data_IF_548092037829
#
_entry.id   IF_548092037829
#
_cell.length_a   1.000
_cell.length_b   1.000
_cell.length_c   1.000
_cell.angle_alpha   90.00
_cell.angle_beta   90.00
_cell.angle_gamma   90.00
#
_symmetry.space_group_name_H-M   'P 1'
#
loop_
_entity.id
_entity.type
_entity.pdbx_description
1 polymer ?
#
# COMPACT_ATOMS: atom_id res chain seq x y z
N UNK A 1 3.05 16.91 4.75
CA UNK A 1 1.38 17.34 4.56
C UNK A 1 0.67 16.30 4.18
N UNK A 2 -0.17 15.76 5.50
CA UNK A 2 -1.43 14.86 5.46
C UNK A 2 -2.28 15.51 4.35
N UNK A 3 -2.91 14.57 3.64
CA UNK A 3 -4.41 14.57 2.77
C UNK A 3 -5.49 15.22 3.33
N UNK A 4 -6.25 15.18 3.08
CA UNK A 4 -7.96 15.57 3.71
C UNK A 4 -8.61 14.16 2.86
N UNK A 5 -8.39 13.45 1.95
CA UNK A 5 -8.76 12.13 1.23
C UNK A 5 -8.19 11.13 2.22
N UNK A 6 -7.17 10.80 2.91
CA UNK A 6 -6.49 10.04 4.06
C UNK A 6 -8.01 9.47 5.10
N UNK A 7 -8.47 10.10 5.24
CA UNK A 7 -9.82 9.38 6.27
C UNK A 7 -11.36 9.18 5.19
N UNK A 8 -10.98 9.73 4.06
CA UNK A 8 -12.35 9.09 3.11
C UNK A 8 -12.50 8.28 2.37
N UNK A 9 -13.52 7.12 2.71
CA UNK A 9 -13.79 6.01 1.75
C UNK A 9 -15.03 4.95 2.08
N UNK A 10 -14.78 3.82 1.23
CA UNK A 10 -15.99 2.74 1.75
C UNK A 10 -15.20 1.36 1.63
N UNK A 11 -16.02 0.74 2.58
CA UNK A 11 -15.65 -0.73 2.74
C UNK A 11 -16.24 -1.39 1.36
N UNK A 12 -15.23 -2.31 0.93
CA UNK A 12 -15.97 -3.00 -0.09
C UNK A 12 -16.59 -4.20 -0.14
N UNK A 13 -17.11 -4.72 -1.11
CA UNK A 13 -18.42 -6.18 -0.68
C UNK A 13 -17.22 -7.47 -0.73
N UNK A 14 -17.53 -7.83 0.14
CA UNK A 14 -17.03 -9.53 0.21
C UNK A 14 -17.30 -9.73 1.96
N UNK A 15 -16.48 -11.13 2.62
CA UNK A 15 -16.00 -11.85 3.65
C UNK A 15 -14.39 -12.01 3.60
N UNK A 16 -13.71 -11.72 4.91
CA UNK A 16 -12.56 -12.22 4.40
C UNK A 16 -12.62 -13.79 4.63
N UNK A 17 -11.73 -14.40 3.75
CA UNK A 17 -11.94 -15.91 3.58
C UNK A 17 -10.39 -16.42 4.36
N UNK A 18 -9.58 -15.90 5.41
CA UNK A 18 -8.55 -16.30 5.60
C UNK A 18 -8.50 -16.05 6.91
N UNK A 19 -7.40 -16.03 7.72
CA UNK A 19 -7.38 -16.34 9.75
C UNK A 19 -6.06 -15.29 9.83
N UNK A 20 -6.86 -14.83 11.24
CA UNK A 20 -5.64 -14.02 12.13
C UNK A 20 -4.76 -15.45 12.78
N UNK A 21 -3.29 -14.66 12.61
CA UNK A 21 -2.31 -15.98 13.07
C UNK A 21 -1.60 -15.44 14.09
N UNK A 22 -1.83 -15.48 15.36
CA UNK A 22 -1.55 -14.90 16.56
C UNK A 22 0.11 -15.33 16.74
N UNK A 23 0.60 -15.90 16.32
CA UNK A 23 2.09 -16.24 16.46
C UNK A 23 2.67 -15.50 15.62
N UNK A 24 2.42 -14.58 14.63
CA UNK A 24 3.09 -13.94 13.55
C UNK A 24 2.13 -12.67 14.06
N UNK A 25 2.39 -11.81 15.25
CA UNK A 25 2.14 -10.45 15.90
C UNK A 25 0.69 -10.30 15.51
N UNK A 26 -0.63 -11.09 15.41
CA UNK A 26 -1.41 -11.01 14.58
C UNK A 26 -1.86 -10.80 13.28
N UNK A 27 -0.67 -11.32 12.53
CA UNK A 27 -0.56 -10.74 11.29
C UNK A 27 -2.05 -11.66 10.49
N UNK A 28 -2.87 -11.01 9.72
CA UNK A 28 -3.73 -11.86 8.57
C UNK A 28 -3.11 -12.76 7.41
N UNK A 29 -3.92 -14.01 7.64
CA UNK A 29 -2.95 -15.17 6.62
C UNK A 29 -4.32 -15.20 5.33
N UNK A 30 -3.61 -14.87 4.41
CA UNK A 30 -4.72 -15.47 2.87
C UNK A 30 -3.71 -16.28 2.62
N UNK A 31 -4.32 -17.91 2.22
CA UNK A 31 -3.98 -18.79 1.84
C UNK A 31 -3.75 -18.93 0.30
N UNK A 32 -2.76 -19.36 -0.60
CA UNK A 32 -3.03 -19.67 -1.69
C UNK A 32 -3.60 -20.62 -2.02
N UNK A 33 -4.81 -20.60 -3.71
CA UNK A 33 -5.32 -21.55 -4.11
C UNK A 33 -4.71 -23.26 -3.37
N UNK A 34 -5.91 -23.85 -3.42
CA UNK A 34 -5.54 -25.28 -3.24
C UNK A 34 -4.58 -25.92 -4.09
N UNK A 35 -3.44 -26.71 -4.27
CA UNK A 35 -2.78 -27.29 -5.01
C UNK A 35 -1.54 -26.12 -5.55
N UNK A 36 -1.44 -24.79 -5.18
CA UNK A 36 -0.37 -24.35 -5.63
C UNK A 36 1.19 -24.61 -4.85
N UNK A 37 2.09 -24.50 -5.68
CA UNK A 37 3.35 -25.11 -4.91
C UNK A 37 3.95 -23.66 -5.01
N UNK A 38 3.65 -22.91 -5.02
CA UNK A 38 4.59 -21.90 -5.21
C UNK A 38 5.49 -21.52 -3.68
N UNK A 39 6.58 -21.14 -3.68
CA UNK A 39 7.13 -20.76 -2.08
C UNK A 39 7.37 -19.59 -2.63
N UNK A 40 6.56 -18.28 -3.07
CA UNK A 40 6.56 -16.74 -2.70
C UNK A 40 5.44 -16.52 -1.53
N UNK A 41 5.39 -15.24 -1.51
CA UNK A 41 4.49 -14.99 -0.71
C UNK A 41 4.50 -13.23 -0.77
N UNK A 42 3.29 -12.95 -0.96
CA UNK A 42 3.04 -11.34 -0.54
C UNK A 42 2.89 -11.03 0.65
N UNK A 43 3.08 -9.22 0.92
CA UNK A 43 2.59 -9.06 2.03
C UNK A 43 1.98 -7.33 1.56
N UNK A 44 0.26 -7.49 2.18
CA UNK A 44 -0.23 -6.35 2.07
C UNK A 44 0.02 -5.38 3.03
N UNK A 45 0.53 -4.68 2.66
CA UNK A 45 1.04 -2.95 3.65
C UNK A 45 0.14 -2.28 3.93
N UNK A 46 -0.78 -2.61 4.93
CA UNK A 46 -2.23 -1.22 4.87
C UNK A 46 -1.86 -0.10 5.04
N UNK A 47 -3.06 0.44 4.74
CA UNK A 47 -3.16 2.35 4.65
C UNK A 47 -2.90 2.47 6.22
N UNK A 48 -3.44 3.87 6.93
CA UNK A 48 -3.44 4.60 7.86
C UNK A 48 -4.31 3.85 8.82
N UNK A 49 -5.45 3.49 8.57
CA UNK A 49 -6.49 2.62 8.63
C UNK A 49 -6.11 1.14 9.61
N UNK A 50 -4.82 0.44 9.25
CA UNK A 50 -4.29 -0.39 9.89
C UNK A 50 -5.24 -1.81 9.18
N UNK A 51 -5.20 -3.07 10.28
CA UNK A 51 -6.04 -4.01 9.90
C UNK A 51 -7.18 -3.74 10.51
N UNK A 52 -7.58 -3.07 11.26
CA UNK A 52 -9.59 -2.97 11.94
C UNK A 52 -9.74 -2.71 10.59
N UNK A 53 -9.27 -2.07 9.17
CA UNK A 53 -10.29 -2.05 7.78
C UNK A 53 -10.02 -3.42 7.74
N UNK A 54 -11.59 -3.76 6.94
CA UNK A 54 -11.66 -4.93 6.76
C UNK A 54 -11.46 -5.14 4.95
N UNK A 55 -11.20 -4.00 4.30
CA UNK A 55 -10.72 -3.83 2.65
C UNK A 55 -9.52 -4.68 2.81
N UNK A 56 -8.67 -4.65 3.84
CA UNK A 56 -7.40 -4.85 3.74
C UNK A 56 -7.03 -6.91 3.53
N UNK A 57 -8.02 -6.91 4.31
CA UNK A 57 -7.89 -8.29 4.83
C UNK A 57 -9.05 -9.28 3.24
N UNK A 58 -9.92 -8.35 2.54
CA UNK A 58 -10.81 -9.10 1.42
C UNK A 58 -9.81 -9.13 0.46
N UNK A 59 -9.01 -7.58 0.01
CA UNK A 59 -8.13 -7.62 -0.73
C UNK A 59 -7.06 -8.53 -0.94
N UNK A 60 -6.34 -8.77 0.14
CA UNK A 60 -5.09 -10.50 0.73
C UNK A 60 -5.75 -11.79 0.31
N UNK A 61 -7.04 -11.71 0.47
CA UNK A 61 -7.68 -12.60 0.25
C UNK A 61 -7.65 -13.04 -1.46
N UNK A 62 -8.23 -11.94 -2.33
CA UNK A 62 -8.62 -11.75 -4.00
C UNK A 62 -6.93 -11.60 -4.73
N UNK A 63 -5.78 -11.22 -4.04
CA UNK A 63 -4.45 -10.98 -4.22
C UNK A 63 -4.12 -12.99 -3.90
N UNK A 64 -4.08 -13.31 -3.47
CA UNK A 64 -3.51 -14.45 -3.00
C UNK A 64 -4.52 -15.41 -3.99
N UNK A 65 -5.87 -15.35 -4.16
CA UNK A 65 -6.38 -16.37 -5.55
C UNK A 65 -6.25 -16.05 -7.03
N UNK A 66 -5.48 -14.50 -7.11
CA UNK A 66 -5.35 -14.51 -8.67
C UNK A 66 -3.38 -14.44 -8.34
N UNK A 67 -2.75 -14.54 -7.67
CA UNK A 67 -1.38 -14.13 -7.69
C UNK A 67 -1.12 -15.76 -8.05
N UNK A 68 -1.86 -16.63 -6.99
CA UNK A 68 -1.41 -18.31 -6.32
C UNK A 68 -0.34 -18.72 -5.70
N UNK A 69 -0.36 -17.28 -4.56
CA UNK A 69 0.45 -17.53 -3.71
C UNK A 69 0.00 -17.23 -2.15
N UNK A 70 0.61 -17.22 -0.94
CA UNK A 70 0.50 -16.39 0.18
C UNK A 70 0.34 -15.56 0.15
N UNK A 71 -0.80 -14.56 1.03
CA UNK A 71 -0.87 -13.26 0.97
C UNK A 71 -0.97 -12.93 2.72
N UNK A 72 0.38 -11.92 3.23
CA UNK A 72 0.21 -11.75 4.78
C UNK A 72 -0.23 -10.65 4.80
N UNK A 73 -0.95 -10.19 6.11
CA UNK A 73 -1.44 -8.52 6.10
C UNK A 73 -0.45 -8.36 7.38
N UNK A 74 0.56 -7.67 7.74
CA UNK A 74 1.13 -7.24 9.32
C UNK A 74 0.31 -6.49 9.86
N UNK A 75 0.23 -6.70 10.75
CA UNK A 75 -0.67 -5.71 12.04
C UNK A 75 0.44 -4.97 12.84
N UNK A 76 1.67 -4.21 11.68
CA UNK A 76 3.02 -3.59 12.15
C UNK A 76 2.35 -2.56 13.09
N UNK A 77 1.21 -1.89 13.15
CA UNK A 77 0.37 -1.02 14.02
C UNK A 77 0.02 -1.33 15.52
N UNK A 78 0.33 -2.68 15.85
CA UNK A 78 0.08 -3.31 16.95
C UNK A 78 -1.29 -2.50 17.48
N UNK A 79 -2.22 -2.85 16.36
CA UNK A 79 -3.93 -2.58 16.96
C UNK A 79 -3.24 -1.18 17.64
N UNK A 80 -2.77 -0.11 17.01
CA UNK A 80 -3.02 1.81 17.18
C UNK A 80 -2.43 2.08 15.65
N UNK A 81 -3.84 1.84 15.21
CA UNK A 81 -3.43 2.70 13.93
C UNK A 81 -3.39 4.14 13.62
N UNK A 82 -3.13 4.62 12.42
CA UNK A 82 -2.94 6.21 12.56
C UNK A 82 -4.23 6.81 12.75
N UNK A 83 -5.65 6.13 11.98
CA UNK A 83 -6.94 6.50 11.61
C UNK A 83 -7.28 5.14 12.45
N UNK A 84 -9.12 5.64 12.94
CA UNK A 84 -9.96 4.89 13.33
C UNK A 84 -10.87 5.00 12.44
N UNK A 85 -11.51 3.34 12.14
CA UNK A 85 -12.24 3.09 11.09
C UNK A 85 -13.76 3.94 11.31
N UNK A 86 -14.09 3.33 12.47
CA UNK A 86 -15.48 4.49 12.89
C UNK A 86 -15.54 6.24 12.48
N UNK A 87 -13.57 6.45 12.73
CA UNK A 87 -13.67 7.95 12.18
C UNK A 87 -13.82 7.99 11.02
N UNK A 88 -13.66 7.30 9.44
CA UNK A 88 -13.73 7.15 8.66
C UNK A 88 -14.98 7.62 7.88
N UNK A 89 -14.86 9.18 7.48
CA UNK A 89 -15.89 9.65 6.61
C UNK A 89 -16.07 9.12 4.73
N UNK A 90 -17.47 8.39 4.94
CA UNK A 90 -17.88 8.20 3.54
C UNK A 90 -18.12 9.81 2.68
N UNK A 91 -16.88 9.55 2.25
CA UNK A 91 -16.70 10.52 1.43
C UNK A 91 -16.59 10.15 0.16
N UNK A 92 -16.94 10.35 -1.45
CA UNK A 92 -16.19 9.79 -2.97
C UNK A 92 -15.09 10.29 -3.13
N UNK A 93 -14.20 9.22 -2.80
CA UNK A 93 -13.24 9.26 -3.51
C UNK A 93 -12.28 9.94 -4.88
N UNK A 94 -13.09 10.72 -5.19
CA UNK A 94 -13.33 10.92 -7.09
C UNK A 94 -12.97 12.86 -7.07
N UNK A 95 -12.06 12.61 -8.03
CA UNK A 95 -11.89 14.36 -8.69
C UNK A 95 -13.45 14.84 -8.44
N UNK A 96 -14.06 14.38 -9.18
CA UNK A 96 -15.66 15.13 -9.74
C UNK A 96 -16.46 15.71 -8.77
N UNK A 97 -15.64 15.80 -6.89
CA UNK A 97 -16.49 16.78 -6.62
C UNK A 97 -15.28 17.70 -5.68
N UNK A 98 -15.71 19.21 -6.26
CA UNK A 98 -14.54 20.50 -5.70
C UNK A 98 -13.37 20.26 -4.79
N UNK A 99 -12.30 20.32 -5.04
CA UNK A 99 -11.59 20.70 -4.28
C UNK A 99 -11.40 20.90 -2.85
N UNK A 100 -11.71 20.53 -1.60
CA UNK A 100 -11.25 21.43 -0.46
C UNK A 100 -10.32 22.72 -0.31
N UNK A 101 -10.84 23.56 -0.50
CA UNK A 101 -9.73 24.81 -0.52
C UNK A 101 -8.47 24.88 0.25
N UNK A 102 -7.71 25.42 0.36
CA UNK A 102 -6.35 25.06 0.20
C UNK A 102 -6.78 25.71 2.32
N UNK A 103 -7.61 26.60 2.74
CA UNK A 103 -7.42 27.33 3.52
C UNK A 103 -8.89 25.95 4.82
N UNK A 104 -9.80 25.23 4.36
CA UNK A 104 -10.18 24.30 4.61
C UNK A 104 -9.69 23.08 5.45
N UNK A 105 -8.78 22.76 3.91
CA UNK A 105 -7.61 21.85 4.30
C UNK A 105 -6.45 22.32 5.50
N UNK A 106 -6.14 23.76 5.76
CA UNK A 106 -4.87 23.65 6.62
C UNK A 106 -5.97 24.13 8.23
N UNK A 107 -7.52 24.03 8.03
CA UNK A 107 -8.20 24.23 9.54
C UNK A 107 -8.09 22.82 9.82
N UNK A 108 -8.84 21.89 9.09
CA UNK A 108 -9.04 20.50 9.32
C UNK A 108 -7.61 19.48 9.01
N UNK A 109 -6.14 20.08 9.17
CA UNK A 109 -5.10 20.03 9.49
C UNK A 109 -4.64 20.67 11.09
N UNK A 110 -4.84 21.29 11.26
CA UNK A 110 -4.51 22.03 12.55
C UNK A 110 -5.74 21.44 13.55
N UNK A 111 -6.62 21.35 13.60
CA UNK A 111 -7.77 20.38 14.46
C UNK A 111 -7.72 19.17 15.03
N UNK A 112 -6.79 18.10 13.67
CA UNK A 112 -6.79 16.99 13.78
C UNK A 112 -5.08 16.89 14.48
N UNK A 113 -4.24 18.30 14.41
CA UNK A 113 -2.54 18.29 14.34
C UNK A 113 -2.46 17.05 16.05
N UNK A 114 -3.14 17.57 17.27
CA UNK A 114 -3.00 17.49 18.53
C UNK A 114 -2.81 16.12 18.24
N UNK A 115 -4.20 15.47 17.73
CA UNK A 115 -4.68 14.46 17.89
C UNK A 115 -3.97 13.10 17.43
N UNK A 116 -2.97 13.57 15.78
CA UNK A 116 -2.41 12.69 15.06
C UNK A 116 -0.93 12.68 15.26
N UNK A 117 -0.61 13.64 16.31
CA UNK A 117 1.16 14.07 16.88
C UNK A 117 1.48 12.17 17.38
N UNK A 118 1.27 11.76 18.55
CA UNK A 118 1.39 10.68 19.45
C UNK A 118 1.14 9.42 18.33
N UNK A 119 0.07 9.04 17.89
CA UNK A 119 0.12 7.67 16.70
C UNK A 119 1.09 7.97 16.17
N UNK A 120 1.67 9.57 15.31
CA UNK A 120 2.09 8.97 14.10
C UNK A 120 3.98 9.14 14.78
N UNK A 121 4.11 9.36 15.79
CA UNK A 121 5.43 9.28 16.45
C UNK A 121 6.36 7.87 16.78
N UNK A 122 4.89 7.01 17.54
CA UNK A 122 4.13 5.68 17.46
C UNK A 122 4.47 4.91 16.38
N UNK A 123 3.78 5.45 15.34
CA UNK A 123 4.00 4.43 13.67
C UNK A 123 5.31 5.43 12.95
N UNK A 124 5.96 5.92 13.49
CA UNK A 124 7.07 6.36 12.48
C UNK A 124 7.77 5.36 11.96
N UNK A 125 8.51 5.47 10.75
CA UNK A 125 9.28 4.88 9.92
C UNK A 125 10.14 3.90 10.88
N UNK A 126 10.96 4.55 11.49
CA UNK A 126 11.92 3.68 12.53
C UNK A 126 11.26 2.85 13.29
N UNK A 127 10.37 2.68 13.64
CA UNK A 127 9.47 1.80 14.61
C UNK A 127 8.50 0.17 13.88
N UNK A 128 7.60 0.85 12.70
CA UNK A 128 7.07 0.19 12.04
C UNK A 128 8.06 -0.65 10.67
N UNK A 129 9.07 -0.10 10.60
CA UNK A 129 9.16 -1.14 9.39
C UNK A 129 10.51 -1.68 9.66
N UNK A 130 10.99 -1.58 11.05
CA UNK A 130 11.71 -2.99 11.16
C UNK A 130 10.66 -4.25 12.03
N UNK A 131 9.25 -3.75 11.80
CA UNK A 131 8.26 -4.83 12.41
C UNK A 131 8.12 -5.89 10.96
N UNK A 132 7.60 -5.09 9.97
CA UNK A 132 7.56 -5.74 8.78
C UNK A 132 8.79 -6.28 8.36
N UNK A 133 10.11 -5.88 8.57
CA UNK A 133 11.09 -7.04 8.40
C UNK A 133 11.24 -8.06 8.56
N UNK A 134 11.36 -8.16 10.22
CA UNK A 134 11.27 -8.91 11.47
C UNK A 134 10.16 -9.89 10.67
N UNK A 135 8.99 -9.85 10.68
CA UNK A 135 8.28 -10.50 9.94
C UNK A 135 8.33 -11.57 8.96
N UNK A 136 9.20 -10.87 7.78
CA UNK A 136 9.37 -10.98 6.66
C UNK A 136 10.65 -12.12 6.50
N UNK A 137 11.83 -12.22 7.49
CA UNK A 137 12.82 -12.82 7.60
C UNK A 137 12.31 -14.02 9.01
N UNK A 138 11.11 -13.81 9.48
CA UNK A 138 10.53 -15.22 10.49
C UNK A 138 9.55 -15.80 9.64
N UNK A 139 9.17 -15.16 8.66
CA UNK A 139 8.07 -16.02 7.73
C UNK A 139 8.95 -16.85 6.60
N UNK A 140 10.15 -16.38 6.12
CA UNK A 140 11.41 -16.77 5.23
C UNK A 140 11.90 -18.21 5.97
N UNK A 141 12.02 -18.02 7.38
CA UNK A 141 12.77 -19.07 8.21
C UNK A 141 11.86 -20.09 8.40
N UNK A 142 10.24 -19.89 8.89
CA UNK A 142 9.54 -20.86 9.23
C UNK A 142 8.60 -21.16 8.67
N UNK A 143 8.36 -20.64 7.21
CA UNK A 143 7.37 -21.24 5.94
C UNK A 143 7.91 -21.47 5.04
N UNK A 144 9.74 -21.16 4.81
CA UNK A 144 10.26 -21.56 3.89
C UNK A 144 9.84 -21.09 2.41
N UNK A 145 9.57 -19.57 2.53
CA UNK A 145 9.31 -18.65 1.13
C UNK A 145 10.75 -18.47 0.67
N UNK A 146 10.71 -18.63 -0.43
CA UNK A 146 12.11 -18.00 -1.08
C UNK A 146 12.04 -16.79 -1.72
N UNK A 147 11.17 -16.10 -2.00
CA UNK A 147 10.74 -14.95 -2.72
C UNK A 147 9.68 -14.35 -1.65
N UNK A 148 9.89 -12.78 -1.21
CA UNK A 148 8.41 -12.40 -0.52
C UNK A 148 8.49 -11.08 -1.54
N UNK A 149 7.12 -10.55 -1.75
CA UNK A 149 6.93 -9.34 -2.16
C UNK A 149 6.09 -8.64 -1.83
N UNK A 150 6.00 -7.40 -2.02
CA UNK A 150 4.91 -6.63 -0.73
C UNK A 150 4.17 -5.50 -2.29
N UNK A 151 2.69 -5.54 -1.56
CA UNK A 151 1.61 -4.16 -2.15
C UNK A 151 1.76 -3.25 -0.49
N UNK A 152 1.62 -2.26 -1.23
CA UNK A 152 1.18 -1.28 -0.48
C UNK A 152 0.47 0.21 -0.26
N UNK A 153 -0.13 0.17 0.33
CA UNK A 153 -1.38 1.60 -0.07
C UNK A 153 -1.35 2.79 0.81
N UNK A 154 -1.67 3.71 0.28
CA UNK A 154 -1.06 4.66 1.29
C UNK A 154 -0.03 5.31 2.21
N UNK A 155 0.07 4.95 3.74
CA UNK A 155 1.20 4.62 4.71
C UNK A 155 2.10 3.57 4.21
N UNK A 156 1.77 2.17 3.94
CA UNK A 156 1.78 1.08 3.98
C UNK A 156 2.72 1.04 2.05
N UNK A 157 2.11 2.00 0.91
CA UNK A 157 2.95 2.53 -0.06
C UNK A 157 4.32 3.50 0.08
N UNK A 158 4.40 4.11 1.15
CA UNK A 158 5.67 4.75 1.43
C UNK A 158 6.20 3.77 2.39
N UNK A 159 5.71 2.88 2.90
CA UNK A 159 6.27 1.58 3.74
C UNK A 159 7.28 0.70 2.54
N UNK A 160 6.74 0.09 1.75
CA UNK A 160 6.92 -0.38 0.71
C UNK A 160 7.72 -0.17 0.03
N UNK A 161 7.94 0.78 -0.33
CA UNK A 161 9.09 2.14 -1.25
C UNK A 161 10.63 1.85 -0.09
N UNK A 162 10.20 2.03 1.09
CA UNK A 162 11.25 2.49 1.72
C UNK A 162 11.87 0.49 2.08
N UNK A 163 10.95 -0.03 2.55
CA UNK A 163 11.44 -1.38 2.35
C UNK A 163 11.99 -1.82 1.17
N UNK A 164 11.62 -1.63 -0.11
CA UNK A 164 12.31 -1.78 -1.43
C UNK A 164 13.47 -1.27 -1.40
N UNK A 165 14.35 -0.84 -0.43
CA UNK A 165 15.72 -0.43 -0.49
C UNK A 165 16.70 -1.05 0.20
N UNK A 166 15.18 -2.16 1.03
CA UNK A 166 16.82 -3.60 1.75
C UNK A 166 16.19 -4.73 1.52
N UNK A 167 16.81 -5.76 1.83
CA UNK A 167 16.20 -7.37 1.56
C UNK A 167 15.18 -7.93 1.94
N UNK A 168 14.14 -6.66 2.64
CA UNK A 168 13.52 -7.40 3.33
C UNK A 168 12.02 -8.37 1.88
N UNK A 169 12.03 -7.11 1.24
CA UNK A 169 11.32 -7.47 -0.38
C UNK A 169 11.75 -8.27 -1.30
N UNK A 170 11.69 -9.19 -2.85
CA UNK A 170 12.15 -9.01 -3.90
C UNK A 170 11.42 -8.54 -4.72
N UNK A 171 10.22 -8.04 -4.56
CA UNK A 171 9.66 -6.71 -5.23
C UNK A 171 8.48 -6.34 -4.96
N UNK A 172 8.21 -5.12 -5.66
CA UNK A 172 7.17 -4.23 -4.46
C UNK A 172 6.39 -3.41 -5.34
N UNK A 173 4.87 -3.09 -5.28
CA UNK A 173 3.86 -2.38 -5.94
C UNK A 173 3.70 -1.48 -4.92
N UNK A 174 3.61 0.17 -5.18
CA UNK A 174 3.76 1.26 -4.57
C UNK A 174 1.98 1.40 -4.74
N UNK A 175 1.13 1.99 -3.94
CA UNK A 175 0.02 2.32 -4.24
C UNK A 175 -0.49 3.46 -3.94
N UNK A 176 -0.89 4.84 -4.87
CA UNK A 176 -1.27 6.34 -4.07
C UNK A 176 -0.23 6.54 -2.42
N UNK A 177 0.92 6.61 -2.64
CA UNK A 177 2.08 6.87 -1.39
C UNK A 177 1.71 8.00 -0.96
N UNK A 178 2.15 7.93 0.68
CA UNK A 178 2.58 9.43 0.96
C UNK A 178 3.75 9.92 0.40
N UNK A 179 4.12 10.77 0.44
CA UNK A 179 5.45 11.97 0.32
C UNK A 179 6.69 11.02 -0.03
N UNK A 180 7.70 11.00 -0.79
CA UNK A 180 9.12 10.04 -0.70
C UNK A 180 9.92 11.17 -0.76
N UNK A 181 11.20 10.77 -0.53
CA UNK A 181 12.47 11.97 -0.80
C UNK A 181 13.23 11.14 -1.97
N UNK A 182 14.27 12.18 -2.94
CA UNK A 182 15.10 11.34 -3.93
C UNK A 182 15.67 10.64 -3.42
N UNK A 183 16.24 10.52 -2.11
CA UNK A 183 17.40 9.29 -1.87
C UNK A 183 16.59 8.10 -1.23
N UNK A 184 15.43 8.45 -0.90
CA UNK A 184 14.56 7.04 -1.15
C UNK A 184 14.28 6.15 -2.04
N UNK A 185 13.48 7.19 -3.28
CA UNK A 185 13.26 6.47 -4.41
C UNK A 185 14.97 5.74 -4.82
N UNK A 186 15.76 6.81 -4.89
CA UNK A 186 17.37 6.37 -5.30
C UNK A 186 17.59 4.97 -4.85
N UNK A 187 17.30 4.68 -3.50
CA UNK A 187 17.67 3.59 -2.77
C UNK A 187 17.51 2.58 -3.29
N UNK A 188 15.72 2.48 -3.81
CA UNK A 188 14.77 1.51 -4.13
C UNK A 188 15.81 0.61 -4.95
N UNK A 189 15.89 -1.19 -4.74
CA UNK A 189 17.01 -1.52 -5.55
C UNK A 189 16.00 -2.97 -5.72
N UNK A 190 14.87 -2.98 -6.15
CA UNK A 190 14.25 -4.16 -6.38
C UNK A 190 13.10 -3.79 -6.77
N UNK A 191 12.46 -5.06 -7.98
CA UNK A 191 11.22 -4.32 -9.17
C UNK A 191 10.20 -3.36 -8.26
N UNK A 192 9.86 -2.38 -9.04
CA UNK A 192 8.79 -1.67 -8.81
C UNK A 192 7.72 -1.17 -9.49
N UNK A 193 6.23 -1.31 -8.96
CA UNK A 193 5.04 -1.07 -10.24
C UNK A 193 4.61 0.37 -8.67
N UNK A 194 4.01 1.27 -10.00
CA UNK A 194 3.59 2.28 -9.03
C UNK A 194 1.89 2.42 -9.71
N UNK A 195 1.33 2.66 -8.81
CA UNK A 195 -0.14 2.64 -9.04
C UNK A 195 -0.28 3.94 -8.28
N UNK A 196 -0.81 5.14 -8.84
CA UNK A 196 -0.97 6.30 -9.44
C UNK A 196 -1.96 6.98 -9.54
N UNK A 197 -2.72 7.52 -7.87
CA UNK A 197 -3.98 8.25 -8.46
C UNK A 197 -3.95 9.70 -9.55
N UNK A 198 -4.82 9.78 -9.90
CA UNK A 198 -4.59 11.53 -11.13
C UNK A 198 -4.59 12.82 -9.83
N UNK A 199 -5.41 13.18 -8.50
CA UNK A 199 -5.60 13.81 -7.42
C UNK A 199 -4.80 13.37 -6.32
N UNK A 200 -3.38 13.08 -6.42
CA UNK A 200 -2.67 12.94 -5.04
C UNK A 200 -1.92 14.13 -4.36
N UNK A 201 -2.65 14.80 -3.15
CA UNK A 201 -1.47 15.28 -2.65
C UNK A 201 -0.08 14.68 -1.72
N UNK A 202 -0.17 13.88 -1.70
CA UNK A 202 1.35 12.98 -0.86
C UNK A 202 1.97 12.87 -2.11
N UNK A 203 1.48 12.17 -3.26
CA UNK A 203 1.93 11.99 -4.60
C UNK A 203 1.82 12.40 -5.80
N UNK A 204 1.82 13.87 -6.21
CA UNK A 204 1.24 14.74 -7.04
C UNK A 204 2.03 14.40 -8.11
N UNK A 205 1.04 14.97 -9.50
CA UNK A 205 1.63 14.79 -10.93
C UNK A 205 3.56 15.19 -11.12
N UNK A 206 3.59 16.21 -10.59
CA UNK A 206 5.63 16.40 -10.06
C UNK A 206 6.05 15.52 -9.53
N UNK A 207 5.84 15.16 -8.54
CA UNK A 207 6.87 14.16 -8.10
C UNK A 207 6.86 12.62 -8.34
N UNK A 208 6.11 11.98 -9.25
CA UNK A 208 5.60 11.07 -10.07
C UNK A 208 6.37 11.27 -11.54
N UNK A 209 6.78 12.63 -12.03
CA UNK A 209 7.44 13.02 -13.31
C UNK A 209 8.69 12.37 -12.74
N UNK A 210 9.55 12.71 -11.44
CA UNK A 210 10.54 12.94 -11.20
C UNK A 210 11.22 11.89 -10.47
N UNK A 211 10.20 10.95 -9.82
CA UNK A 211 10.48 9.52 -9.20
C UNK A 211 10.57 8.44 -11.00
N UNK A 212 9.26 8.60 -11.54
CA UNK A 212 10.00 8.06 -12.81
C UNK A 212 11.11 8.20 -14.01
N UNK A 213 11.65 9.66 -13.59
CA UNK A 213 12.97 10.02 -14.40
C UNK A 213 14.45 9.42 -13.59
N UNK A 214 13.77 9.53 -12.02
CA UNK A 214 15.31 8.80 -11.05
C UNK A 214 14.91 7.80 -11.78
N UNK A 215 14.14 6.48 -12.13
CA UNK A 215 14.33 5.29 -12.71
C UNK A 215 15.01 4.86 -14.02
N UNK A 216 14.17 5.88 -14.91
CA UNK A 216 14.65 5.99 -16.59
C UNK A 216 16.25 6.13 -16.19
N UNK A 217 16.73 7.50 -15.27
CA UNK A 217 18.18 7.62 -15.23
C UNK A 217 18.93 6.08 -15.38
N UNK A 218 18.25 4.99 -14.61
CA UNK A 218 19.07 3.74 -14.41
C UNK A 218 19.02 2.94 -15.73
N UNK A 219 18.66 3.30 -16.98
CA UNK A 219 18.57 2.50 -17.79
C UNK A 219 19.96 2.36 -18.69
N UNK A 220 20.00 1.13 -18.73
CA UNK A 220 21.41 0.44 -18.93
C UNK A 220 22.61 0.61 -17.98
N UNK A 221 22.55 0.63 -16.53
CA UNK A 221 23.38 0.71 -15.47
C UNK A 221 23.29 -0.27 -15.03
N UNK A 222 24.59 -0.95 -13.61
CA UNK A 222 24.25 -1.55 -13.21
C UNK A 222 22.99 -2.00 -11.88
N UNK A 223 22.98 -0.65 -11.85
CA UNK A 223 21.62 -0.38 -10.59
C UNK A 223 20.13 -0.42 -11.47
N UNK A 224 20.15 -0.91 -12.40
CA UNK A 224 19.09 -1.06 -13.17
C UNK A 224 17.81 -2.00 -12.56
N UNK A 225 15.91 -1.19 -12.45
CA UNK A 225 15.86 -2.07 -12.22
C UNK A 225 14.47 -2.33 -13.02
N UNK A 226 13.53 -3.40 -12.97
CA UNK A 226 11.93 -3.03 -13.52
C UNK A 226 11.67 -1.90 -12.98
N UNK A 227 10.81 -1.71 -13.87
CA UNK A 227 9.86 -0.62 -13.31
C UNK A 227 8.43 0.23 -14.27
N UNK A 228 7.36 0.55 -13.45
CA UNK A 228 6.44 0.74 -14.03
C UNK A 228 5.70 1.93 -13.35
N UNK A 229 4.89 2.60 -14.13
CA UNK A 229 4.04 4.01 -13.03
C UNK A 229 3.07 3.92 -14.06
N UNK A 230 1.58 3.61 -13.54
CA UNK A 230 0.70 3.85 -13.95
C UNK A 230 -0.53 4.92 -13.25
N UNK A 231 -1.24 5.72 -14.32
CA UNK A 231 -2.08 6.88 -13.79
C UNK A 231 -3.14 6.50 -13.78
N UNK A 232 -4.02 6.72 -12.75
CA UNK A 232 -5.87 5.77 -13.25
C UNK A 232 -6.19 7.10 -12.65
N UNK A 233 -7.16 7.81 -14.06
CA UNK A 233 -7.80 8.89 -13.96
C UNK A 233 -9.10 8.96 -13.52
N UNK A 234 -9.61 10.26 -12.70
CA UNK A 234 -10.41 10.04 -11.95
C UNK A 234 -10.31 10.08 -10.72
N UNK A 235 -9.26 9.67 -10.16
CA UNK A 235 -8.92 8.83 -8.65
C UNK A 235 -8.77 9.48 -8.21
N UNK A 236 -8.97 9.85 -6.57
CA UNK A 236 -7.78 10.44 -5.40
C UNK A 236 -7.51 9.56 -4.81
N UNK A 237 -6.34 10.22 -3.89
CA UNK A 237 -5.96 9.18 -2.58
C UNK A 237 -6.97 8.22 -1.85
N UNK A 238 -6.45 7.04 -1.82
CA UNK A 238 -7.26 5.97 -1.45
C UNK A 238 -7.81 5.77 -2.33
N UNK A 239 -7.77 5.60 -3.64
CA UNK A 239 -8.71 5.41 -4.29
C UNK A 239 -8.84 3.66 -4.48
N UNK A 240 -7.70 2.98 -4.46
CA UNK A 240 -7.37 1.20 -4.54
C UNK A 240 -7.45 0.60 -3.02
N UNK A 241 -7.56 1.33 -2.01
CA UNK A 241 -7.52 1.31 -0.43
C UNK A 241 -9.00 0.70 -0.42
N UNK A 242 -9.58 1.99 -0.48
CA UNK A 242 -11.35 2.44 0.22
C UNK A 242 -12.15 2.83 -1.53
N UNK A 243 -12.04 1.93 -1.98
CA UNK A 243 -13.11 2.42 -3.25
C UNK A 243 -14.35 3.03 -2.84
N UNK A 244 -14.81 3.88 -3.37
CA UNK A 244 -16.19 4.29 -3.72
C UNK A 244 -16.73 3.52 -5.31
N UNK A 245 -16.97 2.55 -5.36
CA UNK A 245 -17.60 1.17 -6.33
C UNK A 245 -18.71 1.99 -6.89
N UNK A 246 -19.52 2.92 -6.60
CA UNK A 246 -20.86 3.49 -7.00
C UNK A 246 -19.61 4.36 -8.35
N UNK A 247 -18.95 5.18 -8.48
CA UNK A 247 -18.04 5.72 -9.25
C UNK A 247 -17.27 5.31 -9.68
N UNK A 248 -17.66 5.24 -11.36
CA UNK A 248 -17.24 4.13 -12.63
C UNK A 248 -15.53 4.88 -12.59
N UNK A 249 -15.15 5.59 -12.26
CA UNK A 249 -13.50 6.37 -12.87
C UNK A 249 -12.82 5.19 -11.13
N UNK A 250 -13.66 5.59 -10.06
CA UNK A 250 -12.71 4.81 -8.83
C UNK A 250 -12.88 3.68 -9.14
N UNK A 251 -14.05 3.01 -9.00
CA UNK A 251 -13.84 1.16 -9.53
C UNK A 251 -13.25 0.72 -10.37
N UNK A 252 -12.72 1.69 -11.85
CA UNK A 252 -11.94 0.81 -12.34
C UNK A 252 -10.58 1.11 -12.65
N UNK A 253 -10.15 2.25 -11.50
CA UNK A 253 -9.11 2.78 -10.93
C UNK A 253 -8.86 1.78 -9.88
N UNK A 254 -9.68 1.58 -9.05
CA UNK A 254 -9.42 0.00 -7.66
C UNK A 254 -9.20 -1.36 -8.62
N UNK A 255 -9.73 -1.91 -9.25
CA UNK A 255 -9.95 -2.90 -10.48
C UNK A 255 -8.75 -3.02 -11.40
N UNK A 256 -7.96 -1.76 -11.97
CA UNK A 256 -7.02 -2.00 -12.59
C UNK A 256 -5.84 -1.90 -11.29
N UNK A 257 -5.62 -1.26 -10.45
CA UNK A 257 -4.74 -1.19 -9.52
C UNK A 257 -4.55 -2.43 -8.88
N UNK A 258 -5.61 -3.30 -8.82
CA UNK A 258 -5.19 -4.74 -8.13
C UNK A 258 -5.32 -5.40 -9.79
N UNK A 259 -5.21 -5.47 -10.39
CA UNK A 259 -4.58 -6.82 -11.61
C UNK A 259 -3.45 -5.75 -12.17
N UNK A 260 -2.98 -4.42 -12.00
CA UNK A 260 -1.59 -4.18 -12.11
C UNK A 260 -0.94 -5.15 -10.54
N UNK A 261 -1.43 -4.58 -9.59
CA UNK A 261 -0.73 -5.50 -8.37
C UNK A 261 -0.12 -7.14 -8.93
N UNK A 262 -1.40 -7.88 -9.31
CA UNK A 262 -1.37 -9.36 -9.66
C UNK A 262 -0.33 -9.35 -10.22
N UNK A 263 -0.20 -9.02 -11.69
CA UNK A 263 0.63 -9.46 -12.98
C UNK A 263 1.68 -9.00 -12.55
N UNK A 264 1.91 -7.91 -11.61
CA UNK A 264 3.68 -7.18 -11.26
C UNK A 264 4.09 -8.45 -10.41
N UNK A 265 3.12 -9.37 -9.80
CA UNK A 265 3.66 -10.63 -8.69
C UNK A 265 3.99 -11.91 -9.70
N UNK A 266 3.17 -11.73 -10.88
CA UNK A 266 3.08 -12.74 -11.28
C UNK A 266 4.66 -13.08 -12.24
N UNK A 267 5.08 -11.46 -12.75
CA UNK A 267 6.34 -11.35 -13.58
C UNK A 267 7.38 -11.54 -12.65
N UNK A 268 7.81 -11.19 -11.14
CA UNK A 268 8.19 -10.72 -10.63
C UNK A 268 8.75 -12.13 -9.52
N UNK A 269 7.67 -12.26 -8.93
CA UNK A 269 7.95 -13.11 -7.67
C UNK A 269 7.57 -14.68 -8.21
N UNK A 270 6.93 -15.04 -8.74
CA UNK A 270 6.52 -16.73 -9.44
C UNK A 270 7.43 -17.00 -10.55
#
# INVERSE_FOLDING_TARGET
>A
MSCPNCIQGSTIPGTPTGSIQQQYDGAYFAAAPEGSTSKSAVFYLTDAFGLPLVNSKIMADQIAQKVGCDVWVPDFFQGKPLLDVNGMEARTLSVKKGGTSTFDFMKFMFARMPTLILPFYRNRPAVVDPRVSSLAERLRKEKGYEKIGAVGYCFGGSMAARLGATDAFNSVVIVHPGGLSDEQLKAIKVPTSWACAEEDPGFKPQMRANAESIFKARAGKPDFIEYEFKDYPGTAHGFAARPDLNDPDVKAGYEGALEQACNWFRNTLL
#
